data_IF_127019736881
#
_entry.id   IF_127019736881
#
_cell.length_a   1.000
_cell.length_b   1.000
_cell.length_c   1.000
_cell.angle_alpha   90.00
_cell.angle_beta   90.00
_cell.angle_gamma   90.00
#
_symmetry.space_group_name_H-M   'P 1'
#
loop_
_entity.id
_entity.type
_entity.pdbx_description
1 polymer ?
#
# COMPACT_ATOMS: atom_id res chain seq x y z
N UNK A 1 26.85 -33.21 -5.15
CA UNK A 1 27.31 -32.97 -6.70
C UNK A 1 27.56 -31.93 -6.67
N UNK A 2 28.10 -31.20 -7.49
CA UNK A 2 28.73 -29.98 -7.92
C UNK A 2 27.75 -29.74 -8.93
N UNK A 3 26.75 -28.39 -9.10
CA UNK A 3 25.91 -28.21 -10.05
C UNK A 3 27.08 -27.55 -11.05
N UNK A 4 25.96 -27.08 -11.91
CA UNK A 4 26.61 -25.72 -12.84
C UNK A 4 26.43 -24.37 -11.88
N UNK A 5 28.00 -23.85 -11.96
CA UNK A 5 27.95 -23.11 -11.26
C UNK A 5 28.01 -22.92 -9.53
N UNK A 6 27.78 -24.01 -9.24
CA UNK A 6 28.08 -24.26 -7.96
C UNK A 6 27.05 -24.42 -6.86
N UNK A 7 25.83 -24.50 -7.39
CA UNK A 7 24.94 -24.39 -7.63
C UNK A 7 23.68 -25.63 -7.66
N UNK A 8 23.04 -25.93 -6.24
CA UNK A 8 22.18 -27.15 -6.05
C UNK A 8 20.57 -26.84 -6.91
N UNK A 9 20.85 -27.24 -8.18
CA UNK A 9 19.85 -27.31 -8.80
C UNK A 9 18.32 -27.68 -8.24
N UNK A 10 18.21 -28.56 -7.55
CA UNK A 10 16.70 -28.64 -7.11
C UNK A 10 16.14 -27.65 -5.77
N UNK A 11 17.30 -27.21 -5.42
CA UNK A 11 17.49 -25.85 -4.11
C UNK A 11 16.79 -24.96 -4.85
N UNK A 12 17.18 -24.32 -6.04
CA UNK A 12 17.21 -23.30 -6.68
C UNK A 12 15.83 -23.68 -7.09
N UNK A 13 15.16 -24.48 -7.76
CA UNK A 13 14.04 -24.94 -8.66
C UNK A 13 12.99 -24.62 -7.62
N UNK A 14 13.44 -25.40 -6.23
CA UNK A 14 12.49 -25.06 -5.55
C UNK A 14 12.20 -24.15 -4.87
N UNK A 15 12.83 -22.80 -4.70
CA UNK A 15 13.08 -22.01 -4.39
C UNK A 15 12.06 -20.85 -5.09
N UNK A 16 12.07 -21.35 -7.15
CA UNK A 16 11.87 -20.63 -8.16
C UNK A 16 10.56 -20.62 -7.98
N UNK A 17 10.39 -22.05 -7.66
CA UNK A 17 8.73 -22.52 -8.24
C UNK A 17 7.47 -21.75 -7.51
N UNK A 18 7.82 -21.74 -5.97
CA UNK A 18 7.75 -21.22 -4.79
C UNK A 18 7.72 -19.65 -4.94
N UNK A 19 8.08 -19.16 -4.88
CA UNK A 19 8.46 -17.34 -5.31
C UNK A 19 7.20 -17.21 -6.77
N UNK A 20 7.47 -18.17 -8.00
CA UNK A 20 6.44 -17.67 -8.83
C UNK A 20 5.28 -17.60 -8.37
N UNK A 21 4.80 -18.90 -7.13
CA UNK A 21 3.58 -18.98 -7.03
C UNK A 21 3.21 -18.16 -5.96
N UNK A 22 3.67 -17.19 -5.69
CA UNK A 22 3.47 -16.67 -4.69
C UNK A 22 3.02 -15.43 -5.25
N UNK A 23 4.28 -14.70 -6.19
CA UNK A 23 3.70 -14.00 -7.23
C UNK A 23 2.29 -14.16 -8.09
N UNK A 24 1.82 -15.39 -8.49
CA UNK A 24 0.71 -15.69 -9.13
C UNK A 24 -0.49 -15.06 -7.90
N UNK A 25 -0.37 -15.33 -6.58
CA UNK A 25 -1.12 -15.22 -5.90
C UNK A 25 -1.53 -13.56 -5.20
N UNK A 26 -0.36 -13.34 -5.29
CA UNK A 26 0.03 -11.39 -5.17
C UNK A 26 -0.63 -11.18 -6.15
N UNK A 27 -0.34 -11.43 -7.50
CA UNK A 27 -1.13 -10.77 -8.57
C UNK A 27 -2.58 -11.09 -8.42
N UNK A 28 -3.27 -11.95 -8.22
CA UNK A 28 -4.85 -12.33 -7.87
C UNK A 28 -5.05 -11.21 -6.81
N UNK A 29 -4.25 -10.95 -5.65
CA UNK A 29 -4.71 -10.38 -4.72
C UNK A 29 -5.02 -8.87 -4.99
N UNK A 30 -3.82 -8.42 -5.92
CA UNK A 30 -4.10 -7.12 -6.65
C UNK A 30 -5.54 -7.18 -7.55
N UNK A 31 -5.87 -7.88 -8.01
CA UNK A 31 -6.57 -7.77 -8.61
C UNK A 31 -8.21 -7.52 -8.04
N UNK A 32 -8.28 -8.80 -7.29
CA UNK A 32 -9.44 -8.56 -6.15
C UNK A 32 -9.08 -7.10 -5.23
N UNK A 33 -8.40 -6.45 -4.84
CA UNK A 33 -8.20 -5.18 -4.57
C UNK A 33 -8.76 -4.27 -5.61
N UNK A 34 -8.44 -4.20 -7.21
CA UNK A 34 -8.91 -3.09 -8.03
C UNK A 34 -10.36 -3.55 -7.89
N UNK A 35 -10.87 -4.82 -7.96
CA UNK A 35 -12.34 -4.80 -8.39
C UNK A 35 -12.94 -4.32 -7.14
N UNK A 36 -12.79 -4.66 -5.92
CA UNK A 36 -13.19 -3.71 -4.47
C UNK A 36 -13.12 -2.31 -4.98
N UNK A 37 -12.12 -1.58 -5.29
CA UNK A 37 -12.39 -0.35 -5.49
C UNK A 37 -13.24 0.30 -6.43
N UNK A 38 -13.41 -0.86 -8.01
CA UNK A 38 -14.30 -0.51 -8.69
C UNK A 38 -15.82 -0.70 -8.39
N UNK A 39 -16.25 -1.45 -7.08
CA UNK A 39 -17.49 -1.63 -6.68
C UNK A 39 -18.01 -0.11 -6.30
N UNK A 40 -16.48 0.59 -4.93
CA UNK A 40 -17.01 1.35 -4.14
C UNK A 40 -17.17 2.83 -5.41
N UNK A 41 -16.46 2.70 -6.73
CA UNK A 41 -16.45 4.03 -7.56
C UNK A 41 -17.91 3.81 -8.28
N UNK A 42 -18.15 2.53 -8.34
CA UNK A 42 -19.98 2.13 -9.06
C UNK A 42 -20.61 3.08 -7.64
N UNK A 43 -20.75 2.86 -7.10
CA UNK A 43 -21.45 2.91 -5.39
C UNK A 43 -21.48 4.72 -5.36
N UNK A 44 -20.97 5.11 -5.75
CA UNK A 44 -20.41 6.33 -5.47
C UNK A 44 -19.58 7.36 -4.59
N UNK A 45 -18.72 6.39 -4.48
CA UNK A 45 -16.93 6.97 -3.22
C UNK A 45 -16.12 7.21 -4.03
N UNK A 46 -15.14 8.07 -3.82
CA UNK A 46 -13.89 8.11 -4.47
C UNK A 46 -12.94 7.79 -3.96
N UNK A 47 -12.42 7.00 -5.09
CA UNK A 47 -11.17 5.93 -4.75
C UNK A 47 -9.87 6.47 -4.58
N UNK A 48 -9.55 7.68 -4.65
CA UNK A 48 -8.73 8.65 -4.24
C UNK A 48 -8.65 8.70 -2.81
N UNK A 49 -9.45 8.85 -1.95
CA UNK A 49 -9.98 9.07 -0.84
C UNK A 49 -9.66 7.89 0.08
N UNK A 50 -10.38 6.76 -0.44
CA UNK A 50 -10.51 5.91 -0.15
C UNK A 50 -9.18 5.49 0.15
N UNK A 51 -8.17 4.99 -0.79
CA UNK A 51 -7.16 5.17 -0.98
C UNK A 51 -5.84 5.94 0.43
N UNK A 52 -6.49 6.87 0.31
CA UNK A 52 -5.86 7.38 1.54
C UNK A 52 -6.44 7.60 2.75
N UNK A 53 -7.83 6.45 3.25
CA UNK A 53 -8.07 5.98 4.14
C UNK A 53 -7.34 5.44 4.61
N UNK A 54 -7.56 3.90 3.40
CA UNK A 54 -6.65 2.92 3.93
C UNK A 54 -4.96 3.23 3.93
N UNK A 55 -4.07 4.15 3.99
CA UNK A 55 -3.14 3.91 4.10
C UNK A 55 -2.78 5.18 5.88
N UNK A 56 -3.48 5.36 5.76
CA UNK A 56 -3.69 6.56 7.15
C UNK A 56 -4.08 5.50 8.03
N UNK A 57 -5.22 4.45 7.76
CA UNK A 57 -5.16 3.47 8.94
C UNK A 57 -4.39 1.91 9.19
N UNK A 58 -2.94 2.24 8.39
CA UNK A 58 -2.07 1.68 8.67
C UNK A 58 -0.83 2.18 9.23
N UNK A 59 -1.27 3.19 9.68
CA UNK A 59 -0.39 4.13 10.33
C UNK A 59 -0.95 4.23 11.80
N UNK A 60 0.31 4.13 12.71
CA UNK A 60 -0.21 4.24 14.11
C UNK A 60 -0.75 5.27 14.74
N UNK A 61 -1.78 6.05 15.28
CA UNK A 61 -2.65 6.92 15.42
C UNK A 61 -1.94 8.13 16.10
N UNK A 62 -0.99 8.04 16.72
CA UNK A 62 -0.11 9.05 17.57
C UNK A 62 0.98 9.48 16.19
N UNK A 63 1.52 8.64 15.67
CA UNK A 63 2.31 8.88 13.89
C UNK A 63 1.52 9.95 13.37
N UNK A 64 0.37 9.46 13.03
CA UNK A 64 -0.50 10.39 12.41
C UNK A 64 -1.13 11.74 12.96
N UNK A 65 -1.43 11.59 14.23
CA UNK A 65 -1.39 12.75 14.71
C UNK A 65 -0.47 13.92 14.84
N UNK A 66 1.23 13.28 14.84
CA UNK A 66 2.02 13.98 14.55
C UNK A 66 2.34 14.40 13.22
N UNK A 67 1.92 13.73 12.02
CA UNK A 67 2.29 14.06 11.21
C UNK A 67 1.03 15.49 10.05
N UNK A 68 -0.24 15.34 11.42
CA UNK A 68 -1.07 15.92 10.89
C UNK A 68 -0.87 17.24 11.70
N UNK A 69 -0.35 17.32 12.19
CA UNK A 69 0.22 18.41 13.34
C UNK A 69 1.09 19.06 12.85
N UNK A 70 2.18 18.33 12.46
CA UNK A 70 3.29 19.08 11.28
C UNK A 70 2.88 20.15 10.51
N UNK A 71 1.75 18.82 9.46
CA UNK A 71 1.14 19.42 8.01
C UNK A 71 0.69 20.73 8.48
N UNK A 72 -0.17 21.00 9.19
CA UNK A 72 -0.94 22.56 9.76
C UNK A 72 0.43 23.23 10.23
N UNK A 73 1.11 23.05 10.96
CA UNK A 73 2.41 23.60 11.35
C UNK A 73 3.01 24.21 9.80
N UNK A 74 3.10 23.73 8.90
CA UNK A 74 3.89 24.44 7.83
C UNK A 74 2.22 24.65 6.51
N UNK A 75 1.47 24.61 6.54
CA UNK A 75 0.26 24.99 5.76
C UNK A 75 -0.03 26.39 6.45
N UNK A 76 0.23 26.84 8.13
CA UNK A 76 0.06 28.02 8.98
C UNK A 76 1.31 28.98 8.02
N UNK A 77 2.37 28.74 8.38
CA UNK A 77 2.96 28.90 7.94
C UNK A 77 3.53 29.83 6.12
N UNK A 78 2.92 29.03 5.77
CA UNK A 78 2.93 29.38 3.95
C UNK A 78 1.65 29.66 3.93
N UNK A 79 0.81 30.40 4.94
CA UNK A 79 -0.61 30.95 4.51
C UNK A 79 -1.49 30.38 4.32
N UNK A 80 -1.22 28.54 4.02
CA UNK A 80 -2.53 27.92 3.39
C UNK A 80 -3.10 27.22 4.90
N UNK A 81 -3.37 27.97 5.66
CA UNK A 81 -4.24 27.13 6.69
C UNK A 81 -5.35 27.07 6.58
N UNK A 82 -6.09 25.64 7.10
CA UNK A 82 -7.16 25.15 6.94
C UNK A 82 -8.14 26.89 7.76
N UNK A 83 -9.51 26.80 7.17
CA UNK A 83 -10.61 27.51 7.66
C UNK A 83 -10.61 27.28 9.02
N UNK A 84 -10.32 28.54 9.95
CA UNK A 84 -10.64 28.09 11.50
C UNK A 84 -12.37 27.56 11.45
N UNK A 85 -12.54 26.48 12.78
CA UNK A 85 -13.91 26.55 12.56
C UNK A 85 -14.19 27.84 13.58
N UNK A 86 -15.78 27.71 13.12
CA UNK A 86 -16.58 28.70 13.84
C UNK A 86 -16.42 29.03 14.91
#
# INVERSE_FOLDING_TARGET
MAEPGGVAADQLRSFVERIERLEEEKQSIADDIKDVYGEAKGTGFDTKVLRQIIRLRKQDAAERQEQEALLDLYMSALGMAPAEPA
#
